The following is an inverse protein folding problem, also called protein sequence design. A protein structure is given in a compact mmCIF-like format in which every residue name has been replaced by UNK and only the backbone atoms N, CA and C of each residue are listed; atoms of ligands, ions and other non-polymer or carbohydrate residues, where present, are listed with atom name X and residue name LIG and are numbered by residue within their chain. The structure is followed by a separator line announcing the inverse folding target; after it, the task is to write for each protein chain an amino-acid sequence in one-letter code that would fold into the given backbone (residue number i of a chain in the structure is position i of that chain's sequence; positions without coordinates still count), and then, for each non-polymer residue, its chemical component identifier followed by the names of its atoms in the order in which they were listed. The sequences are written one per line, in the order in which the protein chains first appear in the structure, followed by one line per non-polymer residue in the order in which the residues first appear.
data_IF_476875964290
#
_entry.id   IF_476875964290
#
_cell.length_a   1.000
_cell.length_b   1.000
_cell.length_c   1.000
_cell.angle_alpha   90.00
_cell.angle_beta   90.00
_cell.angle_gamma   90.00
#
_symmetry.space_group_name_H-M   'P 1'
#
loop_
_entity.id
_entity.type
_entity.pdbx_description
1 polymer ?
#
# COMPACT_ATOMS: atom_id res chain seq x y z
N UNK A 1 1.66 15.74 22.10
CA UNK A 1 2.30 14.70 21.19
C UNK A 1 1.47 13.92 20.59
N UNK A 2 1.72 13.31 19.05
CA UNK A 2 1.25 12.66 18.16
C UNK A 2 0.96 11.32 18.75
N UNK A 3 -0.75 10.49 18.21
CA UNK A 3 -0.90 9.58 18.64
C UNK A 3 0.37 8.56 17.75
N UNK A 4 0.66 7.19 18.64
CA UNK A 4 1.83 6.06 17.98
C UNK A 4 0.66 5.19 17.51
N UNK A 5 1.68 4.44 16.37
CA UNK A 5 0.71 3.92 15.32
C UNK A 5 -0.19 2.73 16.60
N UNK A 6 0.46 2.07 17.72
CA UNK A 6 -0.23 0.75 18.16
C UNK A 6 -1.39 1.83 18.95
N UNK A 7 -1.34 3.05 19.58
CA UNK A 7 -2.76 3.99 20.21
C UNK A 7 -3.78 4.20 18.95
N UNK A 8 -3.50 4.41 17.80
CA UNK A 8 -4.08 4.61 16.59
C UNK A 8 -5.30 3.02 16.48
N UNK A 9 -4.47 2.34 15.81
CA UNK A 9 -5.05 0.92 15.96
C UNK A 9 -6.08 0.31 16.80
N UNK A 10 -5.64 0.50 18.32
CA UNK A 10 -6.47 0.66 19.33
C UNK A 10 -8.20 1.37 19.43
N UNK A 11 -7.71 2.40 19.18
CA UNK A 11 -8.93 3.49 19.33
C UNK A 11 -9.59 3.12 17.69
N UNK A 12 -9.38 3.28 16.67
CA UNK A 12 -9.87 3.92 14.87
C UNK A 12 -10.47 2.49 15.11
N UNK A 13 -12.02 2.43 14.50
CA UNK A 13 -12.88 1.54 13.63
C UNK A 13 -11.99 0.85 12.78
N UNK A 14 -12.62 -0.64 12.59
CA UNK A 14 -12.16 -1.65 11.52
C UNK A 14 -13.60 -2.08 10.97
N UNK A 15 -13.22 -2.95 9.52
CA UNK A 15 -14.25 -3.54 8.77
C UNK A 15 -13.64 -4.61 8.95
N UNK A 16 -14.45 -5.84 8.99
CA UNK A 16 -13.98 -7.31 8.16
C UNK A 16 -14.82 -7.76 7.32
N UNK A 17 -14.19 -8.00 6.48
CA UNK A 17 -14.45 -8.61 5.09
C UNK A 17 -13.82 -9.97 4.53
N UNK A 18 -14.34 -10.57 4.20
CA UNK A 18 -13.70 -12.02 3.75
C UNK A 18 -12.96 -12.68 4.72
N UNK A 19 -13.22 -12.60 6.01
CA UNK A 19 -12.14 -12.82 7.35
C UNK A 19 -11.28 -12.59 7.35
N UNK A 20 -10.94 -10.92 6.83
CA UNK A 20 -9.68 -9.87 7.05
C UNK A 20 -10.12 -9.00 7.43
N UNK A 21 -9.30 -8.12 8.40
CA UNK A 21 -9.39 -6.61 9.21
C UNK A 21 -8.73 -5.73 8.26
N UNK A 22 -9.94 -4.75 7.98
CA UNK A 22 -9.36 -3.39 7.00
C UNK A 22 -9.79 -2.28 7.82
N UNK A 23 -8.26 -1.55 7.89
CA UNK A 23 -8.29 -0.40 9.13
C UNK A 23 -7.83 0.83 9.16
N UNK A 24 -7.80 2.06 8.54
CA UNK A 24 -7.53 3.21 8.14
C UNK A 24 -7.03 4.00 9.76
N UNK A 25 -5.60 4.30 9.22
CA UNK A 25 -4.93 5.21 10.11
C UNK A 25 -4.07 6.15 9.97
N UNK A 26 -3.88 7.38 10.10
CA UNK A 26 -2.64 8.72 10.11
C UNK A 26 -1.71 8.33 10.35
N UNK A 27 -0.89 7.59 9.81
CA UNK A 27 0.46 7.16 9.88
C UNK A 27 1.07 7.17 8.54
N UNK A 28 2.52 7.76 9.02
CA UNK A 28 3.51 7.46 7.70
C UNK A 28 4.06 6.38 7.33
N UNK A 29 3.84 6.30 6.12
CA UNK A 29 4.47 4.67 5.84
C UNK A 29 6.07 4.40 6.00
N UNK A 30 6.83 5.27 6.79
CA UNK A 30 8.08 5.11 7.42
C UNK A 30 8.14 4.94 8.96
N UNK A 31 6.83 4.78 9.59
CA UNK A 31 6.88 5.10 10.39
C UNK A 31 5.82 3.48 11.10
N UNK A 32 5.22 2.99 10.26
CA UNK A 32 3.98 1.96 10.67
C UNK A 32 4.68 0.77 10.61
N UNK A 33 4.71 0.35 11.68
CA UNK A 33 5.11 -1.20 11.84
C UNK A 33 4.38 -2.20 11.53
N UNK A 34 4.29 -2.97 10.85
CA UNK A 34 4.09 -4.09 10.43
C UNK A 34 4.96 -5.30 9.48
N UNK A 35 4.78 -6.64 9.16
CA UNK A 35 5.01 -7.15 8.43
C UNK A 35 5.55 -6.80 6.36
N UNK A 36 4.85 -5.94 6.35
CA UNK A 36 4.45 -5.61 4.94
C UNK A 36 4.53 -3.85 4.87
N UNK A 37 4.97 -2.98 4.56
CA UNK A 37 4.94 -1.98 3.56
C UNK A 37 4.42 -1.75 1.78
N UNK A 38 3.68 -1.27 1.49
CA UNK A 38 3.65 -0.68 0.27
C UNK A 38 3.27 0.31 0.08
N UNK A 39 4.06 0.99 -0.88
CA UNK A 39 3.83 2.27 -1.52
C UNK A 39 4.07 2.36 -2.90
N UNK A 40 3.17 3.65 -3.57
CA UNK A 40 3.44 3.11 -4.73
C UNK A 40 3.40 4.59 -5.75
N UNK A 41 4.28 4.32 -7.10
CA UNK A 41 5.10 5.39 -7.57
C UNK A 41 4.19 5.67 -9.13
N UNK A 42 4.22 6.63 -9.64
CA UNK A 42 4.22 6.77 -11.01
C UNK A 42 5.02 6.67 -11.62
N UNK A 43 5.25 6.49 -13.33
CA UNK A 43 6.54 6.26 -14.03
C UNK A 43 7.66 7.52 -13.80
N UNK A 44 8.67 7.19 -14.00
CA UNK A 44 9.87 7.97 -13.27
C UNK A 44 10.22 9.10 -14.89
N UNK A 45 9.45 8.67 -15.98
CA UNK A 45 9.51 9.46 -16.63
C UNK A 45 8.63 10.62 -17.23
N UNK A 46 7.86 10.94 -16.30
CA UNK A 46 6.40 11.14 -15.96
C UNK A 46 5.97 12.60 -14.74
N UNK A 47 6.82 11.17 -14.21
CA UNK A 47 6.31 11.83 -12.66
C UNK A 47 7.86 11.59 -12.11
N UNK A 48 8.41 12.53 -11.66
CA UNK A 48 9.83 12.39 -10.96
C UNK A 48 9.28 12.78 -9.27
N UNK A 49 8.42 13.71 -9.25
CA UNK A 49 7.81 14.03 -7.83
C UNK A 49 7.08 13.35 -6.75
N UNK A 50 7.83 13.40 -5.27
CA UNK A 50 6.76 12.61 -4.60
C UNK A 50 7.78 13.19 -3.27
N UNK A 51 6.27 13.73 -2.05
CA UNK A 51 6.72 14.27 -1.33
C UNK A 51 6.36 13.65 -0.21
N UNK A 52 6.03 14.16 1.30
CA UNK A 52 5.76 13.44 2.56
C UNK A 52 5.97 12.33 3.14
N UNK A 53 4.94 10.95 2.84
CA UNK A 53 5.52 10.21 3.83
C UNK A 53 6.10 9.21 2.75
N UNK A 54 5.85 9.17 1.20
CA UNK A 54 6.69 8.41 0.24
C UNK A 54 8.13 8.99 0.31
N UNK A 55 8.33 10.39 0.56
CA UNK A 55 9.90 10.86 0.75
C UNK A 55 10.53 10.43 1.42
N UNK A 56 9.59 10.46 3.01
CA UNK A 56 9.93 9.87 3.96
C UNK A 56 10.74 8.45 4.42
N UNK A 57 9.90 7.61 3.28
CA UNK A 57 10.59 6.22 3.24
C UNK A 57 11.64 6.34 2.41
N UNK A 58 11.90 7.11 1.47
CA UNK A 58 13.20 7.21 0.56
C UNK A 58 14.57 7.78 1.25
N UNK A 59 14.31 8.70 2.03
CA UNK A 59 14.60 9.63 3.19
C UNK A 59 15.74 8.26 3.97
N UNK A 60 14.42 7.69 4.70
CA UNK A 60 14.79 6.79 5.58
C UNK A 60 16.27 5.24 5.30
N UNK A 61 15.53 5.13 3.19
CA UNK A 61 16.34 4.45 2.36
C UNK A 61 18.00 5.03 1.97
N UNK A 62 17.94 6.42 2.36
CA UNK A 62 18.94 7.55 2.33
C UNK A 62 19.30 7.32 0.58
N UNK A 63 18.25 7.80 0.39
CA UNK A 63 17.91 7.93 -1.30
C UNK A 63 17.65 6.62 -2.18
N UNK A 64 17.73 5.81 -1.22
CA UNK A 64 18.19 4.40 -2.19
C UNK A 64 16.69 3.93 -3.21
N UNK A 65 15.90 4.30 -3.21
CA UNK A 65 14.10 4.30 -4.00
C UNK A 65 14.71 5.25 -5.20
N UNK A 66 15.03 7.12 -5.09
CA UNK A 66 15.62 7.86 -6.01
C UNK A 66 16.44 7.08 -6.99
N UNK A 67 17.70 6.38 -6.53
CA UNK A 67 19.25 5.54 -7.00
C UNK A 67 18.59 4.52 -7.69
N UNK A 68 17.16 3.85 -7.43
CA UNK A 68 17.23 2.36 -8.43
C UNK A 68 16.32 3.36 -9.14
N UNK A 69 15.96 4.00 -9.13
CA UNK A 69 14.94 4.48 -10.26
C UNK A 69 15.54 5.30 -11.20
N UNK A 70 16.73 5.84 -10.98
CA UNK A 70 17.68 6.80 -11.97
C UNK A 70 18.28 5.45 -12.98
N UNK A 71 18.75 3.78 -11.71
CA UNK A 71 19.18 3.06 -12.70
C UNK A 71 18.29 2.34 -13.31
N UNK A 72 17.02 2.62 -13.88
CA UNK A 72 16.03 1.88 -14.58
C UNK A 72 15.85 0.68 -13.71
N UNK A 73 15.78 0.65 -12.40
CA UNK A 73 15.76 -0.40 -11.84
C UNK A 73 14.16 -1.21 -11.22
N UNK A 74 13.53 -0.05 -11.53
CA UNK A 74 12.49 0.41 -11.05
C UNK A 74 11.57 1.56 -11.47
N UNK A 75 10.90 1.37 -12.77
CA UNK A 75 10.54 2.54 -13.29
C UNK A 75 9.37 3.37 -12.86
N UNK A 76 8.02 2.32 -12.31
CA UNK A 76 6.80 2.54 -11.46
C UNK A 76 6.05 2.36 -12.98
N UNK A 77 6.17 1.25 -13.92
CA UNK A 77 5.39 1.06 -15.36
C UNK A 77 4.04 0.48 -14.20
N UNK A 78 2.92 0.21 -14.73
CA UNK A 78 1.29 0.44 -14.34
C UNK A 78 1.61 -1.47 -14.18
N UNK A 79 1.30 -1.83 -12.55
CA UNK A 79 1.56 -3.09 -11.89
C UNK A 79 2.26 -3.24 -11.65
N UNK A 80 3.76 -2.27 -12.02
CA UNK A 80 5.86 -2.92 -11.66
C UNK A 80 5.34 -3.19 -10.65
N UNK A 81 6.03 -4.20 -10.30
CA UNK A 81 6.70 -4.37 -8.28
C UNK A 81 8.30 -4.75 -8.49
N UNK A 82 8.39 -3.84 -6.83
CA UNK A 82 9.89 -3.86 -6.50
C UNK A 82 9.92 -4.84 -4.95
N UNK A 83 10.17 -5.58 -4.59
CA UNK A 83 10.33 -6.03 -2.79
C UNK A 83 11.92 -5.69 -2.86
N UNK A 84 11.83 -4.85 -1.65
CA UNK A 84 13.09 -4.45 -0.57
C UNK A 84 13.09 -4.80 0.41
N UNK A 85 14.11 -5.30 1.11
CA UNK A 85 14.47 -5.30 2.68
C UNK A 85 15.16 -4.85 3.40
N UNK A 86 14.17 -3.44 4.32
CA UNK A 86 14.94 -3.04 5.00
C UNK A 86 15.81 -3.17 6.00
N UNK A 87 17.15 -2.31 6.05
CA UNK A 87 17.83 -2.69 7.05
C UNK A 87 17.44 -2.27 8.29
N UNK A 88 17.88 -3.00 9.67
CA UNK A 88 17.36 -2.18 10.44
C UNK A 88 17.50 -0.93 11.07
N UNK A 89 16.33 -0.64 11.84
CA UNK A 89 16.31 1.13 11.81
C UNK A 89 16.00 2.20 10.96
N UNK A 90 15.84 1.66 9.67
CA UNK A 90 15.68 2.16 8.03
C UNK A 90 14.17 2.41 8.17
N UNK A 91 13.32 1.61 8.20
CA UNK A 91 11.72 1.87 8.22
C UNK A 91 11.30 0.84 9.50
N UNK A 92 10.54 1.39 10.32
CA UNK A 92 9.85 0.12 10.73
C UNK A 92 9.11 -1.14 10.19
N UNK A 93 8.83 -1.03 9.27
CA UNK A 93 7.95 -2.24 8.46
C UNK A 93 9.51 -3.43 7.84
N UNK A 94 9.28 -4.74 8.36
CA UNK A 94 10.05 -5.78 7.75
C UNK A 94 10.23 -5.72 6.33
N UNK A 95 9.29 -5.31 5.78
CA UNK A 95 9.39 -5.71 4.09
C UNK A 95 8.90 -4.44 3.48
N UNK A 96 9.59 -3.64 2.63
CA UNK A 96 9.18 -2.66 1.42
C UNK A 96 8.64 -3.02 0.67
N UNK A 97 6.91 -3.29 -0.49
CA UNK A 97 7.00 -3.25 -1.74
C UNK A 97 6.86 -2.01 -2.82
N UNK A 98 7.62 -1.89 -3.34
CA UNK A 98 7.37 -0.62 -4.25
C UNK A 98 6.07 -0.93 -5.20
N UNK A 99 5.26 -0.03 -5.57
CA UNK A 99 4.07 -0.63 -6.65
C UNK A 99 4.03 0.24 -7.79
N UNK A 100 3.69 0.48 -9.09
CA UNK A 100 3.84 1.30 -9.85
C UNK A 100 2.62 1.76 -10.34
N UNK A 101 1.98 2.62 -10.43
CA UNK A 101 0.86 3.01 -11.02
C UNK A 101 1.01 3.61 -12.51
N UNK A 102 2.10 3.68 -13.18
CA UNK A 102 1.89 3.66 -14.58
C UNK A 102 2.48 5.27 -14.85
N UNK A 103 1.43 6.01 -16.23
CA UNK A 103 1.08 7.34 -16.65
C UNK A 103 0.04 7.60 -15.85
N UNK A 104 0.68 8.92 -15.24
CA UNK A 104 -0.54 9.84 -14.76
C UNK A 104 -1.94 10.18 -15.37
N UNK A 105 -1.65 10.27 -16.71
CA UNK A 105 -2.89 10.86 -17.44
C UNK A 105 -3.38 9.13 -17.96
N UNK A 106 -3.18 8.58 -17.15
CA UNK A 106 -3.97 6.90 -17.45
C UNK A 106 -4.88 6.67 -16.54
N UNK A 107 -4.45 6.91 -15.27
CA UNK A 107 -5.00 6.55 -14.05
C UNK A 107 -6.22 6.67 -13.79
N UNK A 108 -6.80 5.73 -13.44
CA UNK A 108 -8.33 5.59 -13.38
C UNK A 108 -8.45 4.87 -12.36
N UNK A 109 -9.86 5.07 -11.56
CA UNK A 109 -10.31 4.21 -10.57
C UNK A 109 -10.69 2.38 -10.97
N UNK A 110 -10.36 2.13 -11.91
CA UNK A 110 -10.71 0.71 -12.10
C UNK A 110 -8.83 -0.06 -12.16
N UNK A 111 -7.76 1.14 -12.77
CA UNK A 111 -6.55 0.83 -12.24
C UNK A 111 -5.80 1.07 -11.10
N UNK A 112 -6.21 1.90 -9.75
CA UNK A 112 -6.13 1.65 -8.83
C UNK A 112 -7.38 0.33 -8.36
N UNK A 113 -8.42 -0.46 -8.55
CA UNK A 113 -8.78 -1.85 -8.25
C UNK A 113 -7.81 -2.38 -8.85
N UNK A 114 -7.48 -2.71 -9.81
CA UNK A 114 -6.39 -3.62 -9.76
C UNK A 114 -5.14 -3.80 -9.32
N UNK A 115 -4.19 -2.53 -8.72
CA UNK A 115 -4.01 -2.50 -7.54
C UNK A 115 -4.28 -2.85 -6.68
N UNK A 116 -5.09 -2.66 -6.13
CA UNK A 116 -5.57 -3.10 -4.89
C UNK A 116 -5.73 -5.27 -5.07
N UNK A 117 -6.00 -5.74 -6.15
CA UNK A 117 -6.28 -6.55 -6.17
C UNK A 117 -4.81 -7.20 -6.31
N UNK A 118 -3.76 -6.88 -7.19
CA UNK A 118 -2.50 -6.70 -6.81
C UNK A 118 -1.96 -7.31 -5.39
N UNK A 119 -1.87 -5.99 -4.90
CA UNK A 119 -0.98 -5.62 -3.10
C UNK A 119 -1.69 -7.18 -2.64
N UNK A 120 -2.99 -7.55 -2.14
CA UNK A 120 -3.19 -9.14 -1.53
C UNK A 120 -2.73 -10.21 -2.28
N UNK A 121 -2.29 -10.38 -3.62
CA UNK A 121 -1.53 -11.61 -4.01
C UNK A 121 -0.86 -11.13 -3.79
N UNK A 122 -0.20 -10.04 -3.61
CA UNK A 122 1.57 -10.36 -3.32
C UNK A 122 1.65 -10.34 -2.18
N UNK A 123 0.98 -10.37 -1.27
CA UNK A 123 1.14 -10.35 0.61
C UNK A 123 0.95 -11.59 0.61
N UNK A 124 -0.08 -12.61 -0.24
CA UNK A 124 -0.20 -13.94 -0.13
C UNK A 124 1.17 -14.45 -0.84
N UNK A 125 1.77 -14.17 -1.51
CA UNK A 125 2.69 -15.18 -2.19
C UNK A 125 4.01 -14.81 -1.21
N UNK A 126 4.00 -13.69 -0.47
CA UNK A 126 5.31 -13.80 0.33
C UNK A 126 4.68 -13.87 1.74
N UNK A 127 3.15 -14.50 2.10
CA UNK A 127 3.03 -15.22 3.15
C UNK A 127 2.86 -14.48 4.68
N UNK A 128 2.93 -13.09 4.45
CA UNK A 128 3.01 -12.31 5.62
C UNK A 128 1.16 -12.06 5.82
N UNK A 129 1.04 -11.96 7.60
CA UNK A 129 0.07 -11.72 8.15
C UNK A 129 -0.60 -10.60 8.54
N UNK A 130 -0.23 -9.35 7.47
CA UNK A 130 -0.63 -8.34 7.46
C UNK A 130 0.23 -7.25 6.81
N UNK A 131 -0.48 -6.07 5.75
CA UNK A 131 0.23 -5.52 5.32
C UNK A 131 -0.68 -3.62 5.78
N UNK A 132 0.93 -3.05 5.29
CA UNK A 132 -0.20 -1.07 5.36
C UNK A 132 0.45 -1.12 3.83
N UNK A 133 -0.72 -0.26 3.56
CA UNK A 133 -0.78 0.45 1.73
C UNK A 133 -1.05 1.66 1.97
N UNK A 134 -0.08 2.65 1.37
CA UNK A 134 -0.01 3.79 1.25
C UNK A 134 -0.11 3.99 -0.15
N UNK A 135 -1.39 4.90 -0.91
CA UNK A 135 -1.68 4.89 -2.34
C UNK A 135 -0.79 5.85 -3.06
N UNK A 136 -0.07 6.68 -1.94
CA UNK A 136 0.85 7.82 -1.98
C UNK A 136 -0.09 8.91 -3.70
N UNK A 137 -0.91 9.05 -3.63
CA UNK A 137 -1.42 9.84 -4.89
C UNK A 137 -1.21 11.52 -4.99
N UNK A 138 -1.62 11.61 -3.73
CA UNK A 138 -1.61 13.26 -3.02
C UNK A 138 -0.26 13.41 -2.91
N UNK A 139 0.93 12.81 -2.44
CA UNK A 139 2.12 12.60 -1.81
C UNK A 139 3.05 12.70 -3.65
N UNK A 140 2.04 12.41 -4.54
CA UNK A 140 2.92 12.43 -5.95
C UNK A 140 2.05 13.35 -6.61
N UNK A 141 1.09 14.62 -5.97
CA UNK A 141 1.18 16.04 -6.81
C UNK A 141 -0.32 15.64 -7.45
N UNK A 142 -1.16 14.09 -7.31
CA UNK A 142 -2.53 13.75 -7.95
C UNK A 142 -3.39 14.11 -6.76
N UNK A 143 -4.44 15.02 -7.60
CA UNK A 143 -6.25 15.20 -6.36
C UNK A 143 -6.89 15.13 -7.02
N UNK A 144 -7.10 14.55 -8.33
CA UNK A 144 -8.68 13.89 -9.02
C UNK A 144 -9.46 13.22 -8.53
N UNK A 145 -9.20 12.61 -7.30
CA UNK A 145 -9.52 11.26 -6.71
C UNK A 145 -9.48 11.75 -5.04
N UNK A 146 -11.09 11.72 -4.79
CA UNK A 146 -10.99 11.53 -3.05
C UNK A 146 -10.64 10.59 -2.44
N UNK A 147 -10.16 10.77 -1.04
CA UNK A 147 -9.62 9.29 -0.74
C UNK A 147 -11.00 8.28 -0.39
N UNK A 148 -12.46 8.80 -0.28
CA UNK A 148 -13.15 7.90 -0.24
C UNK A 148 -12.96 6.93 -1.53
N UNK A 149 -13.02 7.27 -2.51
CA UNK A 149 -12.99 6.62 -3.66
C UNK A 149 -12.08 5.61 -4.03
N UNK A 150 -10.94 6.46 -3.58
CA UNK A 150 -9.89 5.28 -3.59
C UNK A 150 -9.82 4.29 -2.66
N UNK A 151 -10.22 4.92 -1.46
CA UNK A 151 -10.07 3.74 -0.55
C UNK A 151 -11.39 2.34 -0.77
N UNK A 152 -11.92 3.17 -1.50
CA UNK A 152 -13.66 1.70 -2.07
C UNK A 152 -13.10 1.15 -3.21
N UNK A 153 -12.08 1.82 -4.51
CA UNK A 153 -11.47 0.83 -5.08
C UNK A 153 -10.41 -0.05 -5.14
N UNK A 154 -9.69 0.59 -4.40
CA UNK A 154 -8.70 -0.40 -3.47
C UNK A 154 -9.42 -1.28 -3.06
N UNK A 155 -10.32 -1.35 -1.77
CA UNK A 155 -10.56 -2.20 -1.18
C UNK A 155 -11.81 -3.41 -2.07
N UNK A 156 -12.08 -2.82 -2.85
CA UNK A 156 -12.76 -3.82 -3.85
C UNK A 156 -11.95 -4.71 -4.46
N UNK A 157 -10.64 -3.78 -5.04
CA UNK A 157 -9.96 -5.14 -5.58
C UNK A 157 -9.42 -6.31 -4.56
N UNK A 158 -8.96 -5.60 -3.73
CA UNK A 158 -8.25 -6.50 -2.56
C UNK A 158 -9.57 -7.61 -1.93
N UNK A 159 -10.88 -7.04 -2.07
CA UNK A 159 -11.41 -8.12 -1.75
C UNK A 159 -11.91 -9.02 -2.78
N UNK A 160 -11.99 -8.62 -4.05
CA UNK A 160 -11.74 -9.62 -4.88
C UNK A 160 -10.83 -10.82 -4.82
N UNK A 161 -9.41 -9.93 -4.56
CA UNK A 161 -8.70 -11.06 -4.30
C UNK A 161 -8.58 -12.10 -3.40
N UNK A 162 -9.03 -11.64 -2.15
CA UNK A 162 -9.14 -12.22 -1.05
C UNK A 162 -10.53 -13.50 -1.69
N UNK A 163 -11.32 -12.89 -1.76
CA UNK A 163 -12.24 -14.08 -2.85
C UNK A 163 -11.73 -15.59 -3.37
N UNK A 164 -10.87 -14.99 -4.67
CA UNK A 164 -10.07 -15.77 -5.29
C UNK A 164 -9.46 -16.68 -4.62
N UNK A 165 -8.49 -16.60 -3.15
CA UNK A 165 -7.72 -16.85 -2.55
C UNK A 165 -8.22 -18.18 -1.79
N UNK A 166 -9.39 -17.53 -1.35
CA UNK A 166 -10.25 -18.70 -0.66
C UNK A 166 -10.86 -19.38 -1.48
N UNK A 167 -11.44 -19.71 -2.86
CA UNK A 167 -11.88 -20.19 -3.50
C UNK A 167 -10.94 -20.81 -4.16
N UNK A 168 -9.51 -20.71 -4.40
CA UNK A 168 -8.81 -21.43 -4.56
C UNK A 168 -7.95 -22.67 -3.39
N UNK A 169 -7.90 -21.80 -2.11
CA UNK A 169 -7.78 -22.46 -1.03
C UNK A 169 -8.53 -23.69 -0.54
N UNK A 170 -9.98 -23.99 -0.78
CA UNK A 170 -11.23 -24.81 -1.04
C UNK A 170 -10.87 -25.50 -2.03
N UNK A 171 -10.39 -25.56 -3.36
CA UNK A 171 -9.45 -26.41 -4.15
C UNK A 171 -8.86 -27.18 -3.71
N UNK A 172 -8.32 -26.69 -2.71
CA UNK A 172 -6.30 -27.14 -2.68
C UNK A 172 -5.44 -26.80 -3.95
N UNK A 173 -5.90 -25.79 -4.77
CA UNK A 173 -5.08 -25.09 -5.60
C UNK A 173 -4.36 -24.26 -5.12
N UNK A 174 -4.10 -23.51 -3.64
CA UNK A 174 -3.56 -22.74 -2.81
C UNK A 174 -3.80 -22.91 -1.70
N UNK A 175 -2.24 -23.03 -0.76
CA UNK A 175 -2.43 -23.29 0.51
C UNK A 175 -3.17 -22.21 1.71
N UNK A 176 -3.19 -22.74 2.29
CA UNK A 176 -3.85 -21.61 3.64
C UNK A 176 -2.99 -20.66 3.51
N UNK A 177 -3.70 -19.64 3.82
CA UNK A 177 -2.25 -18.06 3.71
C UNK A 177 -2.87 -17.49 4.83
N UNK A 178 -1.73 -16.27 5.41
CA UNK A 178 -1.70 -15.62 6.86
C UNK A 178 -2.04 -14.52 6.67
N UNK A 179 -2.80 -14.21 5.94
CA UNK A 179 -3.46 -12.69 5.55
C UNK A 179 -4.73 -12.48 6.41
N UNK A 180 -4.35 -11.54 7.38
CA UNK A 180 -5.42 -11.23 8.48
C UNK A 180 -5.84 -9.62 8.73
N UNK A 181 -4.91 -8.91 7.71
CA UNK A 181 -5.39 -7.97 8.63
C UNK A 181 -4.53 -6.69 7.38
N UNK A 182 -5.45 -5.96 6.78
CA UNK A 182 -5.13 -4.85 5.48
C UNK A 182 -4.83 -3.47 6.48
N UNK A 183 -3.92 -2.45 6.23
CA UNK A 183 -4.06 -1.38 7.02
C UNK A 183 -3.56 0.00 6.18
N UNK A 184 -4.80 0.65 5.64
CA UNK A 184 -4.94 1.43 4.55
C UNK A 184 -4.27 3.18 5.45
N UNK A 185 -3.02 3.78 4.71
CA UNK A 185 -2.65 4.87 5.46
C UNK A 185 -2.91 6.25 4.37
N UNK A 186 -3.63 7.29 5.37
CA UNK A 186 -4.37 8.29 4.78
C UNK A 186 -3.79 9.00 5.70
N UNK A 187 -3.57 10.20 5.16
CA UNK A 187 -2.95 11.76 6.12
C UNK A 187 -4.17 12.17 6.62
N UNK A 188 -4.21 12.89 7.65
CA UNK A 188 -5.20 12.92 8.89
C UNK A 188 -5.87 13.48 8.59
N UNK A 189 -5.89 14.64 7.68
CA UNK A 189 -7.21 15.59 6.95
C UNK A 189 -8.01 14.49 6.03
N UNK A 190 -7.48 13.63 5.78
CA UNK A 190 -8.90 12.22 4.89
C UNK A 190 -8.83 11.41 5.38
N UNK A 191 -8.43 10.92 6.96
CA UNK A 191 -9.12 9.68 7.64
C UNK A 191 -10.04 9.70 7.69
N UNK A 192 -11.33 10.34 7.88
CA UNK A 192 -12.27 10.31 7.96
C UNK A 192 -13.03 9.46 6.95
N UNK A 193 -13.07 10.21 5.47
CA UNK A 193 -13.47 9.72 4.55
C UNK A 193 -12.73 8.77 4.17
N UNK A 194 -11.42 8.13 4.17
CA UNK A 194 -11.06 6.42 4.23
C UNK A 194 -11.67 5.39 5.12
N UNK A 195 -12.38 5.86 6.08
CA UNK A 195 -12.59 4.92 6.75
C UNK A 195 -14.61 4.35 6.86
N UNK A 196 -14.86 5.57 5.66
CA UNK A 196 -16.13 5.07 5.59
C UNK A 196 -16.64 4.25 4.97
#
# INVERSE_FOLDING_TARGET
MNETFAEYRARLPFHQVAGVKFQAVPVSPSETSTPLQMVCFLDSRLNQHYAGGTEAVDQHLSGGIKALRAADHFRGDFLETLLLEPRDGQIKAAKLLLLGLGDPEQLTLTRLESLGHLAVMEAIKLGVPSFSFAPSLKDAGLSSFSAAEVAEVLSRGMVRALKSAHALAEKKLLPNFALEEIIFLAGAAHLASAQD
#
